data_IF_492374677899
#
_entry.id   IF_492374677899
#
_cell.length_a   1.000
_cell.length_b   1.000
_cell.length_c   1.000
_cell.angle_alpha   90.00
_cell.angle_beta   90.00
_cell.angle_gamma   90.00
#
_symmetry.space_group_name_H-M   'P 1'
#
loop_
_entity.id
_entity.type
_entity.pdbx_description
1 polymer ?
#
# COMPACT_ATOMS: atom_id res chain seq x y z
N UNK A 1 12.37 -6.55 -7.53
CA UNK A 1 12.69 -7.76 -6.61
C UNK A 1 12.92 -9.18 -7.87
N UNK A 2 13.68 -9.84 -7.37
CA UNK A 2 13.91 -10.70 -9.18
C UNK A 2 13.29 -12.03 -8.06
N UNK A 3 11.98 -12.87 -9.07
CA UNK A 3 12.23 -13.88 -8.87
C UNK A 3 12.62 -14.72 -9.42
N UNK A 4 13.30 -15.95 -8.34
CA UNK A 4 14.48 -16.59 -9.40
C UNK A 4 13.38 -18.36 -8.89
N UNK A 5 13.15 -18.79 -10.47
CA UNK A 5 12.38 -20.08 -10.85
C UNK A 5 13.90 -20.98 -11.51
N UNK A 6 14.07 -21.60 -10.56
CA UNK A 6 15.29 -22.81 -11.22
C UNK A 6 14.36 -24.28 -11.88
N UNK A 7 13.30 -24.10 -12.89
CA UNK A 7 12.74 -25.02 -13.39
C UNK A 7 12.54 -24.87 -14.73
N UNK A 8 12.86 -25.41 -15.58
CA UNK A 8 13.43 -25.05 -17.04
C UNK A 8 12.07 -25.27 -17.74
N UNK A 9 11.16 -25.84 -17.66
CA UNK A 9 9.81 -25.62 -17.98
C UNK A 9 8.98 -24.94 -17.73
N UNK A 10 8.98 -24.29 -16.42
CA UNK A 10 8.32 -22.97 -16.24
C UNK A 10 9.26 -21.40 -17.26
N UNK A 11 10.09 -21.75 -17.67
CA UNK A 11 11.17 -20.60 -18.15
C UNK A 11 10.55 -21.12 -19.59
N UNK A 12 10.71 -22.17 -19.96
CA UNK A 12 10.14 -21.97 -21.49
C UNK A 12 8.53 -21.74 -21.61
N UNK A 13 7.27 -21.83 -20.74
CA UNK A 13 6.19 -21.42 -20.48
C UNK A 13 6.20 -19.90 -20.58
N UNK A 14 7.01 -19.44 -19.56
CA UNK A 14 6.99 -17.96 -19.73
C UNK A 14 7.58 -17.14 -20.76
N UNK A 15 8.29 -17.95 -21.54
CA UNK A 15 9.29 -17.53 -22.94
C UNK A 15 7.90 -17.35 -24.01
N UNK A 16 7.16 -18.92 -24.07
CA UNK A 16 6.13 -18.77 -25.00
C UNK A 16 5.08 -18.12 -24.84
N UNK A 17 4.41 -18.11 -23.34
CA UNK A 17 3.06 -16.73 -23.22
C UNK A 17 3.86 -15.80 -23.43
N UNK A 18 4.85 -15.15 -23.60
CA UNK A 18 5.15 -13.69 -23.36
C UNK A 18 5.62 -14.20 -24.97
N UNK A 19 5.67 -14.55 -25.90
CA UNK A 19 5.78 -14.55 -27.54
C UNK A 19 3.97 -14.26 -27.93
N UNK A 20 3.49 -15.05 -27.12
CA UNK A 20 2.01 -15.17 -28.30
C UNK A 20 1.40 -14.20 -27.19
N UNK A 21 1.40 -13.16 -26.26
CA UNK A 21 1.18 -11.93 -25.90
C UNK A 21 1.61 -10.79 -26.31
N UNK A 22 2.90 -10.86 -26.48
CA UNK A 22 3.87 -9.48 -27.24
C UNK A 22 4.11 -8.94 -26.15
N UNK A 23 4.25 -9.57 -25.06
CA UNK A 23 4.43 -8.87 -23.41
C UNK A 23 6.26 -9.40 -23.21
N UNK A 24 6.52 -8.81 -22.24
CA UNK A 24 7.66 -9.64 -21.35
C UNK A 24 7.29 -10.61 -20.83
N UNK A 25 8.50 -11.55 -20.34
CA UNK A 25 7.93 -13.08 -19.56
C UNK A 25 7.61 -13.02 -17.96
N UNK A 26 8.51 -11.34 -17.50
CA UNK A 26 7.94 -10.61 -16.03
C UNK A 26 6.08 -10.32 -16.40
N UNK A 27 5.81 -9.96 -17.88
CA UNK A 27 4.49 -9.55 -17.76
C UNK A 27 3.39 -9.96 -17.79
N UNK A 28 4.13 -11.56 -18.91
CA UNK A 28 2.70 -12.74 -19.26
C UNK A 28 2.96 -13.46 -17.19
N UNK A 29 3.84 -13.52 -16.55
CA UNK A 29 3.84 -14.20 -15.80
C UNK A 29 2.69 -13.75 -14.85
N UNK A 30 3.06 -12.34 -14.35
CA UNK A 30 2.31 -11.59 -13.86
C UNK A 30 0.55 -11.55 -14.07
N UNK A 31 0.23 -11.32 -15.11
CA UNK A 31 -1.10 -11.71 -15.87
C UNK A 31 -1.76 -13.12 -15.63
N UNK A 32 -0.54 -14.11 -15.34
CA UNK A 32 -1.04 -15.55 -15.47
C UNK A 32 -1.30 -15.87 -13.97
N UNK A 33 -0.68 -15.57 -13.22
CA UNK A 33 -0.90 -14.86 -11.59
C UNK A 33 -1.87 -14.15 -11.28
N UNK A 34 -2.18 -13.18 -12.07
CA UNK A 34 -3.67 -12.30 -11.28
C UNK A 34 -4.91 -13.23 -12.11
N UNK A 35 -4.64 -13.77 -13.51
CA UNK A 35 -5.58 -14.62 -13.07
C UNK A 35 -6.14 -15.52 -12.82
N UNK A 36 -5.17 -16.66 -11.99
CA UNK A 36 -5.14 -17.76 -11.01
C UNK A 36 -5.19 -17.37 -9.25
N UNK A 37 -4.81 -16.23 -8.88
CA UNK A 37 -5.26 -15.86 -7.52
C UNK A 37 -7.26 -15.37 -7.93
N UNK A 38 -7.62 -14.45 -9.56
CA UNK A 38 -8.90 -14.59 -9.64
C UNK A 38 -10.06 -15.44 -9.13
N UNK A 39 -9.38 -16.24 -9.70
CA UNK A 39 -10.25 -17.87 -10.26
C UNK A 39 -10.13 -18.59 -8.84
N UNK A 40 -9.65 -18.36 -8.08
CA UNK A 40 -9.84 -18.93 -6.47
C UNK A 40 -10.37 -17.21 -5.49
N UNK A 41 -11.12 -16.63 -6.02
CA UNK A 41 -11.81 -15.73 -5.62
C UNK A 41 -11.09 -14.69 -4.73
N UNK A 42 -9.50 -14.88 -4.92
CA UNK A 42 -8.45 -13.58 -4.63
C UNK A 42 -8.45 -12.22 -5.65
N UNK A 43 -8.59 -11.39 -5.51
CA UNK A 43 -8.58 -10.05 -6.04
C UNK A 43 -6.78 -9.15 -5.39
N UNK A 44 -5.88 -9.74 -6.18
CA UNK A 44 -4.49 -8.85 -5.79
C UNK A 44 -4.73 -7.29 -5.55
N UNK A 45 -5.63 -6.67 -6.11
CA UNK A 45 -5.76 -5.18 -6.02
C UNK A 45 -6.31 -4.98 -5.00
N UNK A 46 -7.14 -5.64 -4.25
CA UNK A 46 -8.19 -5.48 -2.89
C UNK A 46 -7.00 -5.92 -2.31
N UNK A 47 -6.54 -7.05 -1.79
CA UNK A 47 -5.60 -7.07 -0.91
C UNK A 47 -4.47 -5.97 -0.93
N UNK A 48 -3.83 -4.88 -1.92
CA UNK A 48 -3.20 -4.08 -1.76
C UNK A 48 -4.06 -2.55 -1.41
N UNK A 49 -5.40 -2.39 -1.77
CA UNK A 49 -6.35 -1.75 -1.39
C UNK A 49 -6.35 -1.57 0.00
N UNK A 50 -6.64 -3.22 0.64
CA UNK A 50 -6.92 -3.54 2.26
C UNK A 50 -6.04 -3.31 3.11
N UNK A 51 -4.81 -3.17 2.69
CA UNK A 51 -3.36 -3.08 3.23
C UNK A 51 -3.17 -1.67 3.26
N UNK A 52 -3.46 -0.82 2.36
CA UNK A 52 -3.26 0.34 2.25
C UNK A 52 -4.93 0.82 3.25
N UNK A 53 -6.01 0.27 3.08
CA UNK A 53 -6.94 1.17 4.39
C UNK A 53 -6.93 1.14 5.37
N UNK A 54 -5.81 -0.40 6.09
CA UNK A 54 -5.54 -0.65 7.62
C UNK A 54 -4.52 0.10 7.72
N UNK A 55 -3.30 0.27 6.58
CA UNK A 55 -2.69 1.39 6.97
C UNK A 55 -3.21 2.49 7.57
N UNK A 56 -3.65 3.65 7.11
CA UNK A 56 -4.09 4.79 6.89
C UNK A 56 -5.38 4.57 8.79
N UNK A 57 -5.86 3.46 8.49
CA UNK A 57 -7.01 3.53 9.83
C UNK A 57 -5.77 3.21 11.28
N UNK A 58 -4.75 2.69 11.02
CA UNK A 58 -4.24 2.49 11.92
C UNK A 58 -3.15 3.97 12.37
N UNK A 59 -3.09 4.38 10.87
CA UNK A 59 -2.27 5.73 11.40
C UNK A 59 -3.09 6.81 12.21
N UNK A 60 -4.39 7.06 11.87
CA UNK A 60 -5.59 7.52 12.31
C UNK A 60 -5.43 7.35 13.91
N UNK A 61 -5.45 5.86 14.20
CA UNK A 61 -5.51 5.65 15.20
C UNK A 61 -4.23 5.51 15.98
N UNK A 62 -3.18 6.06 15.88
CA UNK A 62 -2.15 6.56 16.51
C UNK A 62 -1.94 7.99 17.07
N UNK A 63 -2.32 8.76 15.28
CA UNK A 63 -2.79 10.36 15.55
C UNK A 63 -3.77 10.86 16.73
N UNK A 64 -4.66 9.82 17.00
CA UNK A 64 -6.19 10.11 17.72
C UNK A 64 -5.32 10.28 19.35
N UNK A 65 -4.66 8.93 19.37
CA UNK A 65 -4.17 8.20 20.71
C UNK A 65 -2.99 9.28 21.11
N UNK A 66 -1.99 10.07 20.32
CA UNK A 66 -0.55 11.23 20.58
C UNK A 66 -1.58 12.24 20.61
N UNK A 67 -2.70 12.42 19.80
CA UNK A 67 -3.57 14.22 20.23
C UNK A 67 -4.08 14.02 21.54
N UNK A 68 -4.87 12.84 21.95
CA UNK A 68 -5.90 13.05 22.76
C UNK A 68 -4.68 12.98 24.32
N UNK A 69 -3.33 12.89 24.27
CA UNK A 69 -2.34 13.43 25.21
C UNK A 69 -1.68 14.72 24.94
N UNK A 70 -1.97 15.38 24.04
CA UNK A 70 -1.46 16.73 24.25
C UNK A 70 -3.07 17.55 24.25
N UNK A 71 -2.57 18.05 25.61
CA UNK A 71 -3.59 18.96 26.00
C UNK A 71 -4.14 20.40 24.61
N UNK A 72 -5.78 19.84 24.76
CA UNK A 72 -5.71 21.08 23.62
C UNK A 72 -4.84 21.22 22.61
N UNK A 73 -4.66 20.41 21.45
CA UNK A 73 -3.92 20.94 20.78
C UNK A 73 -4.19 22.56 19.71
N UNK A 74 -3.30 23.12 19.31
CA UNK A 74 -3.26 24.55 18.49
C UNK A 74 -4.42 24.25 17.18
N UNK A 75 -5.81 24.52 17.49
CA UNK A 75 -6.66 24.70 16.45
C UNK A 75 -6.76 25.86 15.75
N UNK A 76 -6.28 26.99 16.32
CA UNK A 76 -6.22 28.39 15.55
C UNK A 76 -4.97 29.47 16.14
N UNK A 77 -4.67 29.90 14.81
CA UNK A 77 -3.33 30.56 15.03
C UNK A 77 -2.92 31.45 16.79
N UNK A 78 -4.23 31.92 17.02
CA UNK A 78 -4.10 32.45 18.43
C UNK A 78 -3.83 31.52 19.97
N UNK A 79 -4.53 30.40 19.62
CA UNK A 79 -3.71 28.99 20.61
C UNK A 79 -2.42 29.33 20.81
N UNK A 80 -1.43 30.00 19.84
CA UNK A 80 -0.10 30.09 20.26
C UNK A 80 0.17 30.81 20.67
N UNK A 81 -0.45 32.08 20.96
CA UNK A 81 -0.08 32.98 21.80
C UNK A 81 -0.74 33.35 23.02
N UNK A 82 -0.28 33.81 24.88
CA UNK A 82 -0.64 33.75 25.70
C UNK A 82 -1.57 35.31 25.86
N UNK A 83 -2.93 34.81 26.05
CA UNK A 83 -4.11 35.70 25.73
C UNK A 83 -3.66 37.66 26.46
N UNK A 84 -3.08 37.28 28.12
CA UNK A 84 -2.65 38.24 28.46
C UNK A 84 -1.67 38.99 28.25
N UNK A 85 -0.40 38.52 27.66
CA UNK A 85 1.19 38.86 27.62
C UNK A 85 1.00 39.49 25.71
N UNK A 86 0.43 38.72 24.78
CA UNK A 86 0.46 38.34 23.53
C UNK A 86 1.77 37.56 22.95
N UNK A 87 2.53 37.45 24.01
CA UNK A 87 3.94 36.56 23.65
C UNK A 87 3.46 35.14 23.27
N UNK A 88 4.59 34.46 22.15
CA UNK A 88 4.51 32.84 22.28
C UNK A 88 4.39 32.05 23.49
N UNK A 89 3.56 31.01 23.84
CA UNK A 89 3.48 29.93 24.64
C UNK A 89 4.73 29.05 24.19
#
# INVERSE_FOLDING_TARGET
>A
MSLNIKNERVHELAREAARVTGTTQTSAIEAALRLLLQQHGEDPDDNARAGRMHRLLAMGERYRREESTAAAGVTRVEDLYDEATGLPR
#
